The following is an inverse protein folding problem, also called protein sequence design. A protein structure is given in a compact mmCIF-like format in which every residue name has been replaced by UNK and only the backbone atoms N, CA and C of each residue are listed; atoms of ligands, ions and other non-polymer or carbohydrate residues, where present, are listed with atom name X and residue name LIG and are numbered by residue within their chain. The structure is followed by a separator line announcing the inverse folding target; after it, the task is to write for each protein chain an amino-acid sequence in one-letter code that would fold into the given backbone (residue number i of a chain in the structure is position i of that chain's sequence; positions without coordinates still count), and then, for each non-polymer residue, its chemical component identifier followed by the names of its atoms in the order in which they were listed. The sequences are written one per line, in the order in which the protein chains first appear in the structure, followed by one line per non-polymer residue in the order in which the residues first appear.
data_IF_969494343277
#
_entry.id   IF_969494343277
#
_cell.length_a   1.000
_cell.length_b   1.000
_cell.length_c   1.000
_cell.angle_alpha   90.00
_cell.angle_beta   90.00
_cell.angle_gamma   90.00
#
_symmetry.space_group_name_H-M   'P 1'
#
loop_
_entity.id
_entity.type
_entity.pdbx_description
1 polymer ?
#
# COMPACT_ATOMS: atom_id res chain seq x y z
N UNK A 1 -11.27 -17.91 -6.83
CA UNK A 1 -10.64 -18.39 -7.97
C UNK A 1 -10.74 -16.65 -8.97
N UNK A 2 -11.01 -15.78 -8.73
CA UNK A 2 -10.70 -14.29 -9.56
C UNK A 2 -9.55 -13.63 -8.98
N UNK A 3 -8.71 -14.04 -7.64
CA UNK A 3 -8.11 -12.93 -6.73
C UNK A 3 -6.59 -13.60 -7.08
N UNK A 4 -6.88 -15.03 -7.39
CA UNK A 4 -5.72 -15.70 -8.00
C UNK A 4 -5.06 -15.49 -9.25
N UNK A 5 -6.22 -14.88 -9.63
CA UNK A 5 -5.84 -14.56 -11.34
C UNK A 5 -5.05 -13.22 -11.38
N UNK A 6 -5.65 -12.47 -10.66
CA UNK A 6 -5.27 -11.08 -10.55
C UNK A 6 -3.87 -10.71 -10.23
N UNK A 7 -3.73 -11.93 -8.66
CA UNK A 7 -2.08 -12.33 -8.47
C UNK A 7 -1.33 -12.62 -9.36
N UNK A 8 -1.59 -13.56 -9.95
CA UNK A 8 -0.84 -14.17 -11.30
C UNK A 8 -0.11 -12.94 -12.09
N UNK A 9 -1.83 -12.53 -12.67
CA UNK A 9 -1.09 -10.99 -13.52
C UNK A 9 -0.14 -10.10 -13.15
N UNK A 10 -0.42 -9.64 -11.53
CA UNK A 10 0.64 -8.74 -11.06
C UNK A 10 1.99 -9.49 -10.89
N UNK A 11 2.27 -10.99 -10.97
CA UNK A 11 3.11 -11.46 -10.68
C UNK A 11 3.86 -11.49 -11.92
N UNK A 12 3.59 -11.39 -13.14
CA UNK A 12 3.38 -11.21 -14.34
C UNK A 12 4.22 -10.05 -14.78
N UNK A 13 3.45 -9.30 -14.19
CA UNK A 13 4.06 -7.51 -15.28
C UNK A 13 5.32 -7.34 -14.29
N UNK A 14 5.75 -7.73 -12.55
CA UNK A 14 6.55 -7.43 -12.22
C UNK A 14 7.75 -8.60 -12.40
N UNK A 15 7.84 -9.21 -12.86
CA UNK A 15 8.77 -10.04 -13.34
C UNK A 15 9.85 -9.88 -14.25
N UNK A 16 11.16 -10.26 -13.07
CA UNK A 16 12.66 -9.93 -14.25
C UNK A 16 12.87 -11.12 -14.80
N UNK A 17 12.35 -12.45 -14.81
CA UNK A 17 12.18 -13.58 -15.65
C UNK A 17 11.36 -13.39 -17.19
N UNK A 18 11.78 -14.39 -18.14
CA UNK A 18 11.41 -14.29 -19.05
C UNK A 18 9.85 -14.55 -19.55
N UNK A 19 9.27 -13.27 -19.67
CA UNK A 19 7.61 -13.53 -19.54
C UNK A 19 7.53 -14.44 -20.21
N UNK A 20 7.58 -15.03 -21.35
CA UNK A 20 6.87 -16.38 -22.35
C UNK A 20 7.23 -17.30 -21.20
N UNK A 21 8.50 -17.31 -20.66
CA UNK A 21 8.87 -18.70 -19.96
C UNK A 21 7.28 -18.55 -19.14
N UNK A 22 7.07 -17.39 -18.51
CA UNK A 22 6.88 -17.74 -17.04
C UNK A 22 4.64 -18.05 -17.28
N UNK A 23 4.52 -17.52 -18.71
CA UNK A 23 3.31 -17.33 -18.92
C UNK A 23 3.12 -18.86 -19.29
N UNK A 24 3.61 -19.62 -19.95
CA UNK A 24 3.83 -21.28 -20.25
C UNK A 24 3.52 -22.07 -19.06
N UNK A 25 4.52 -21.55 -17.95
CA UNK A 25 4.39 -22.38 -17.06
C UNK A 25 3.38 -22.05 -16.05
N UNK A 26 2.69 -21.02 -16.19
CA UNK A 26 1.45 -20.74 -15.74
C UNK A 26 0.26 -21.30 -15.80
N UNK A 27 -0.04 -22.19 -17.42
CA UNK A 27 -0.66 -23.09 -18.09
C UNK A 27 -0.27 -23.96 -18.02
N UNK A 28 0.83 -24.58 -17.05
CA UNK A 28 1.44 -26.30 -17.04
C UNK A 28 2.16 -26.49 -18.27
N UNK A 29 2.73 -25.32 -18.89
CA UNK A 29 3.75 -25.95 -20.15
C UNK A 29 4.64 -25.39 -19.85
N UNK A 30 5.90 -26.26 -20.24
CA UNK A 30 7.54 -25.92 -20.36
C UNK A 30 7.93 -25.24 -21.29
N UNK A 31 8.66 -24.54 -21.44
CA UNK A 31 9.71 -23.97 -23.08
C UNK A 31 10.92 -24.61 -21.93
N UNK A 32 11.43 -25.27 -23.26
CA UNK A 32 12.94 -26.18 -23.55
C UNK A 32 13.90 -24.78 -23.20
N UNK A 33 13.73 -23.76 -23.04
CA UNK A 33 14.85 -22.63 -22.89
C UNK A 33 14.82 -21.88 -22.04
N UNK A 34 15.46 -21.36 -21.40
CA UNK A 34 15.64 -20.51 -20.32
C UNK A 34 15.21 -18.83 -20.23
N UNK A 35 14.95 -18.43 -21.75
CA UNK A 35 15.03 -17.03 -22.09
C UNK A 35 14.38 -17.29 -23.61
N UNK A 36 13.34 -16.74 -24.31
CA UNK A 36 12.81 -16.73 -25.62
C UNK A 36 13.36 -15.54 -26.68
N UNK A 37 14.35 -14.60 -26.19
CA UNK A 37 14.98 -13.61 -26.71
C UNK A 37 14.06 -12.57 -27.56
N UNK A 38 12.77 -12.63 -27.17
CA UNK A 38 12.18 -11.93 -27.69
C UNK A 38 10.46 -11.28 -27.03
N UNK A 39 10.82 -11.17 -25.55
CA UNK A 39 10.21 -10.29 -24.69
C UNK A 39 11.07 -9.33 -24.11
N UNK A 40 10.03 -8.33 -24.04
CA UNK A 40 10.88 -7.35 -23.42
C UNK A 40 11.81 -7.44 -22.08
N UNK A 41 11.59 -8.27 -21.19
CA UNK A 41 12.54 -8.90 -20.20
C UNK A 41 13.96 -9.78 -20.81
N UNK A 42 13.95 -10.17 -22.07
CA UNK A 42 15.25 -10.59 -22.88
C UNK A 42 15.88 -9.52 -23.78
N UNK A 43 14.96 -8.65 -24.11
CA UNK A 43 15.40 -7.70 -25.01
C UNK A 43 15.90 -6.75 -24.32
N UNK A 44 15.73 -6.33 -23.15
CA UNK A 44 15.73 -4.70 -22.39
C UNK A 44 16.03 -5.00 -21.07
N UNK A 45 16.92 -6.05 -20.53
CA UNK A 45 16.99 -6.72 -18.92
C UNK A 45 17.05 -5.59 -18.36
N UNK A 46 16.41 -5.10 -17.17
CA UNK A 46 16.34 -4.11 -16.13
C UNK A 46 17.46 -4.45 -15.43
N UNK A 47 18.27 -3.64 -14.51
CA UNK A 47 19.03 -4.19 -13.27
C UNK A 47 18.39 -4.90 -12.23
N UNK A 48 18.89 -5.26 -12.12
CA UNK A 48 18.16 -6.48 -10.61
C UNK A 48 18.95 -6.01 -9.31
N UNK A 49 18.06 -5.83 -8.59
CA UNK A 49 18.39 -5.64 -7.65
C UNK A 49 17.93 -6.60 -6.38
N UNK A 50 19.28 -7.33 -5.76
CA UNK A 50 19.17 -8.77 -4.64
C UNK A 50 18.17 -7.51 -3.33
N UNK A 51 16.91 -8.11 -3.12
CA UNK A 51 15.85 -7.42 -1.98
C UNK A 51 15.78 -8.96 -0.87
N UNK A 52 16.52 -10.37 -1.08
CA UNK A 52 16.35 -10.90 -0.39
C UNK A 52 16.64 -10.70 1.29
N UNK A 53 17.91 -9.91 1.53
CA UNK A 53 17.70 -9.17 2.66
C UNK A 53 16.26 -8.18 3.49
N UNK A 54 16.22 -8.03 2.46
CA UNK A 54 15.03 -6.82 2.71
C UNK A 54 14.08 -7.19 3.18
N UNK A 55 13.59 -8.44 2.02
CA UNK A 55 12.38 -9.16 2.36
C UNK A 55 12.27 -10.05 3.61
N UNK A 56 13.89 -10.71 4.22
CA UNK A 56 13.84 -11.34 5.18
C UNK A 56 13.65 -10.86 6.54
N UNK A 57 13.92 -9.36 6.59
CA UNK A 57 13.87 -8.51 7.79
C UNK A 57 12.14 -7.99 8.17
N UNK A 58 11.88 -7.69 6.38
CA UNK A 58 10.45 -7.50 6.41
C UNK A 58 9.59 -8.63 6.96
N UNK A 59 9.77 -9.87 6.20
CA UNK A 59 8.84 -10.95 6.90
C UNK A 59 9.08 -11.17 8.85
N UNK A 60 10.58 -11.00 8.90
CA UNK A 60 10.96 -11.42 10.01
C UNK A 60 10.14 -10.41 11.34
N UNK A 61 9.93 -8.60 11.08
CA UNK A 61 9.38 -7.60 11.30
C UNK A 61 7.69 -8.21 11.77
N UNK A 62 7.25 -8.37 10.55
CA UNK A 62 5.59 -9.52 10.29
C UNK A 62 5.20 -10.12 11.75
N UNK A 63 6.07 -11.73 11.68
CA UNK A 63 6.23 -12.29 12.55
C UNK A 63 6.86 -11.89 13.93
N UNK A 64 7.37 -11.28 14.11
CA UNK A 64 8.16 -10.71 15.61
C UNK A 64 6.82 -9.83 16.20
N UNK A 65 6.15 -8.95 15.46
CA UNK A 65 4.79 -7.73 16.14
C UNK A 65 3.77 -8.85 16.08
N UNK A 66 3.18 -10.09 15.35
CA UNK A 66 2.32 -10.62 15.58
C UNK A 66 2.66 -11.38 16.50
N UNK A 67 3.47 -12.14 17.08
CA UNK A 67 3.98 -12.62 18.68
C UNK A 67 3.67 -12.02 19.19
N UNK A 68 3.79 -10.58 19.49
CA UNK A 68 4.13 -9.36 20.83
C UNK A 68 3.19 -9.02 20.81
N UNK A 69 1.96 -8.60 20.06
CA UNK A 69 0.99 -8.08 19.92
C UNK A 69 -0.66 -9.05 19.85
N UNK A 70 -0.11 -10.20 19.59
CA UNK A 70 -1.26 -11.19 19.22
C UNK A 70 -2.51 -10.38 17.78
N UNK A 71 -1.64 -9.69 17.17
CA UNK A 71 -2.44 -8.89 16.04
C UNK A 71 -1.68 -7.80 15.08
N UNK A 72 -2.30 -8.26 14.08
CA UNK A 72 -1.88 -7.99 12.43
C UNK A 72 -1.79 -6.65 12.53
N UNK A 73 -0.70 -6.13 11.75
CA UNK A 73 -1.02 -4.46 11.52
C UNK A 73 -0.92 -4.39 10.22
N UNK A 74 -1.25 -3.21 9.78
CA UNK A 74 -1.11 -2.73 8.00
C UNK A 74 1.12 -2.60 7.81
N UNK A 75 0.74 -2.56 6.58
CA UNK A 75 2.18 -2.28 6.00
C UNK A 75 2.76 -0.90 6.64
N UNK A 76 2.24 -0.15 7.01
CA UNK A 76 2.84 1.53 7.25
C UNK A 76 3.59 1.14 8.36
N UNK A 77 3.08 0.94 9.53
CA UNK A 77 3.47 0.32 11.01
C UNK A 77 4.43 -0.68 10.88
N UNK A 78 4.30 -1.92 9.80
CA UNK A 78 5.49 -2.73 9.81
C UNK A 78 6.82 -2.12 9.48
N UNK A 79 6.67 -1.14 8.57
CA UNK A 79 7.92 -0.38 7.90
C UNK A 79 8.28 0.86 8.78
N UNK A 80 7.48 1.11 9.20
CA UNK A 80 8.03 2.50 10.64
C UNK A 80 8.32 1.21 11.80
N UNK A 81 8.54 0.51 12.17
CA UNK A 81 9.12 -0.29 12.87
C UNK A 81 10.18 -0.76 12.16
N UNK A 82 9.87 -1.45 11.35
CA UNK A 82 11.76 -1.94 10.31
C UNK A 82 12.83 -0.73 10.15
N UNK A 83 12.00 0.21 9.74
CA UNK A 83 12.95 1.50 9.67
C UNK A 83 13.29 2.25 11.25
N UNK A 84 13.20 1.92 12.28
CA UNK A 84 12.85 2.64 13.11
C UNK A 84 12.67 3.96 13.81
N UNK A 85 11.41 4.21 13.56
CA UNK A 85 10.67 4.97 13.32
C UNK A 85 9.53 5.08 14.44
N UNK A 86 10.49 6.25 15.93
CA UNK A 86 9.12 5.67 17.27
C UNK A 86 8.10 6.55 16.69
N UNK A 87 6.83 6.46 16.17
CA UNK A 87 5.47 6.67 16.12
C UNK A 87 4.70 6.40 17.60
N UNK A 88 4.15 7.21 17.36
CA UNK A 88 2.79 7.27 19.01
C UNK A 88 2.70 5.42 19.08
N UNK A 89 2.52 4.72 17.98
CA UNK A 89 2.08 3.59 17.69
C UNK A 89 2.75 2.48 17.64
N UNK A 90 3.78 2.93 17.16
CA UNK A 90 5.02 2.07 17.95
C UNK A 90 5.34 1.89 19.41
N UNK A 91 5.25 3.04 20.28
CA UNK A 91 5.18 3.19 21.38
C UNK A 91 4.09 2.61 22.24
N UNK A 92 2.86 2.58 21.74
CA UNK A 92 1.82 2.27 22.48
C UNK A 92 2.03 0.78 22.51
N UNK A 93 2.00 0.36 21.33
CA UNK A 93 2.08 -1.25 21.33
C UNK A 93 3.65 -1.98 21.22
N UNK A 94 4.38 -0.83 22.26
CA UNK A 94 6.02 -1.49 22.32
C UNK A 94 6.71 -2.10 21.76
N UNK A 95 6.46 -1.64 20.43
CA UNK A 95 7.40 -2.28 19.02
C UNK A 95 8.75 -1.76 19.48
N UNK A 96 9.23 -1.08 19.73
CA UNK A 96 10.50 0.09 19.82
C UNK A 96 11.43 -1.08 20.55
N UNK A 97 11.23 -2.39 21.19
CA UNK A 97 12.04 -3.05 21.78
C UNK A 97 12.33 -4.66 21.23
N UNK A 98 11.17 -4.82 19.63
CA UNK A 98 11.61 -5.65 19.02
C UNK A 98 13.56 -5.56 18.28
N UNK A 99 13.77 -6.87 18.54
CA UNK A 99 15.05 -6.82 17.82
C UNK A 99 14.79 -6.89 15.90
N UNK A 100 13.55 -6.45 15.57
CA UNK A 100 13.76 -6.00 14.58
C UNK A 100 13.44 -4.45 13.71
N UNK A 101 13.38 -3.42 15.28
CA UNK A 101 13.48 -2.01 15.28
C UNK A 101 14.97 -1.55 14.34
N UNK A 102 14.52 -0.87 13.87
CA UNK A 102 15.56 -0.35 12.99
C UNK A 102 16.23 -0.98 12.09
N UNK A 103 16.54 -2.17 12.34
CA UNK A 103 17.35 -3.27 11.60
C UNK A 103 17.46 -3.18 9.95
N UNK A 104 16.47 -2.25 9.44
CA UNK A 104 16.38 -1.88 7.76
C UNK A 104 16.44 -0.40 7.44
N UNK A 105 16.99 0.58 8.93
CA UNK A 105 16.80 1.77 8.51
C UNK A 105 17.70 2.30 6.99
N UNK A 106 18.60 1.42 6.92
CA UNK A 106 18.94 1.76 5.21
C UNK A 106 18.01 1.23 3.78
N UNK A 107 16.90 0.96 4.19
CA UNK A 107 16.06 0.62 3.22
C UNK A 107 14.99 1.96 2.96
N UNK A 108 14.98 2.79 2.09
CA UNK A 108 13.48 3.66 1.66
C UNK A 108 12.39 3.11 1.84
N UNK A 109 11.46 4.03 1.75
CA UNK A 109 10.09 3.02 2.13
C UNK A 109 9.95 2.77 0.76
N UNK A 110 9.86 3.33 -0.12
CA UNK A 110 9.93 2.78 -1.67
C UNK A 110 10.35 1.82 -2.46
N UNK A 111 11.48 1.37 -1.82
CA UNK A 111 11.45 -0.25 -1.59
C UNK A 111 11.44 -1.00 -0.63
N UNK A 112 10.97 -0.51 0.21
CA UNK A 112 10.15 -1.67 1.40
C UNK A 112 8.86 -2.27 0.46
N UNK A 113 8.02 -0.53 -0.10
CA UNK A 113 6.98 -1.24 -0.83
C UNK A 113 7.18 -1.91 -2.00
N UNK A 114 7.96 -2.09 -2.95
CA UNK A 114 8.71 -2.95 -3.97
C UNK A 114 8.36 -4.23 -3.80
N UNK A 115 9.42 -4.77 -2.33
CA UNK A 115 9.58 -5.53 -1.69
C UNK A 115 8.15 -6.60 -1.35
N UNK A 116 7.74 -5.39 -0.74
CA UNK A 116 6.13 -5.80 -0.03
C UNK A 116 4.89 -6.43 -1.39
N UNK A 117 5.53 -6.00 -2.54
CA UNK A 117 4.55 -6.20 -3.69
C UNK A 117 5.04 -7.65 -4.28
N UNK A 118 6.06 -7.77 -4.08
CA UNK A 118 7.48 -9.33 -4.89
C UNK A 118 6.41 -10.21 -3.82
N UNK A 119 6.51 -9.84 -2.35
CA UNK A 119 5.95 -11.29 -1.57
C UNK A 119 4.61 -11.15 -1.99
N UNK A 120 3.88 -10.06 -2.13
CA UNK A 120 2.59 -10.66 -1.89
C UNK A 120 2.50 -11.56 -3.58
N UNK A 121 2.89 -11.30 -4.61
CA UNK A 121 3.18 -11.58 -5.99
C UNK A 121 3.70 -13.39 -5.42
N UNK A 122 4.47 -13.31 -4.86
CA UNK A 122 5.00 -14.95 -4.60
C UNK A 122 4.27 -15.63 -3.44
N UNK A 123 3.28 -15.27 -3.28
CA UNK A 123 2.36 -16.30 -1.67
C UNK A 123 3.32 -16.23 -0.49
N UNK A 124 3.85 -15.27 -0.17
CA UNK A 124 4.33 -15.34 0.83
C UNK A 124 3.82 -14.19 2.18
N UNK A 125 3.00 -13.09 1.52
CA UNK A 125 2.59 -12.26 2.11
C UNK A 125 0.93 -12.48 1.48
N UNK A 126 -0.16 -12.11 2.58
CA UNK A 126 -1.57 -12.02 2.30
C UNK A 126 -1.79 -10.48 2.91
N UNK A 127 -3.03 -9.61 2.09
CA UNK A 127 -3.33 -9.14 2.83
C UNK A 127 -4.84 -8.68 2.86
N UNK A 128 -5.24 -8.81 4.19
CA UNK A 128 -6.53 -9.04 4.80
C UNK A 128 -7.45 -7.81 4.92
N UNK A 129 -8.26 -7.46 3.38
CA UNK A 129 -8.95 -6.53 2.98
C UNK A 129 -10.11 -6.40 4.14
N UNK A 130 -10.52 -6.97 4.90
CA UNK A 130 -11.74 -7.39 5.77
C UNK A 130 -11.24 -6.89 7.35
N UNK A 131 -10.30 -7.25 7.51
CA UNK A 131 -9.67 -6.85 8.71
C UNK A 131 -8.28 -5.66 8.62
N UNK A 132 -8.75 -4.20 8.27
CA UNK A 132 -7.96 -3.25 8.32
C UNK A 132 -6.55 -3.23 7.57
N UNK A 133 -6.75 -4.42 6.34
CA UNK A 133 -5.45 -4.17 5.22
C UNK A 133 -4.61 -4.98 5.75
N UNK A 134 -4.89 -5.91 7.00
CA UNK A 134 -3.25 -6.46 8.01
C UNK A 134 -2.30 -6.97 7.09
N UNK A 135 -1.39 -6.77 7.57
CA UNK A 135 -0.72 -8.07 6.94
C UNK A 135 -0.23 -9.57 7.52
N UNK A 136 -0.36 -10.71 6.67
CA UNK A 136 -0.41 -12.47 7.22
C UNK A 136 0.85 -12.96 6.70
N UNK A 137 1.03 -13.86 7.07
CA UNK A 137 2.50 -14.72 6.69
C UNK A 137 2.05 -15.61 5.76
N UNK A 138 2.17 -16.01 4.76
CA UNK A 138 1.76 -17.11 3.83
C UNK A 138 2.73 -18.06 3.86
N UNK A 139 2.68 -19.29 3.27
CA UNK A 139 3.78 -20.63 3.21
C UNK A 139 4.72 -20.18 2.21
N UNK A 140 4.38 -19.28 1.24
CA UNK A 140 6.03 -18.65 0.24
C UNK A 140 6.76 -18.09 1.57
N UNK A 141 6.72 -17.70 2.40
CA UNK A 141 7.12 -17.20 3.17
C UNK A 141 8.60 -17.66 3.84
N UNK A 142 8.46 -18.91 4.13
CA UNK A 142 8.95 -19.59 5.24
C UNK A 142 10.83 -20.40 4.54
N UNK A 143 10.18 -20.73 3.24
CA UNK A 143 12.00 -20.46 2.17
C UNK A 143 12.26 -19.23 1.90
N UNK A 144 12.12 -18.40 1.97
CA UNK A 144 12.41 -16.72 1.56
C UNK A 144 13.46 -16.69 3.47
N UNK A 145 12.24 -16.82 4.76
CA UNK A 145 12.94 -16.64 5.67
C UNK A 145 13.99 -17.52 6.39
N UNK A 146 14.08 -18.82 5.53
CA UNK A 146 15.38 -19.49 5.48
C UNK A 146 16.49 -19.67 4.86
N UNK A 147 16.39 -18.25 3.67
CA UNK A 147 17.68 -18.39 2.70
C UNK A 147 17.69 -18.91 1.54
N UNK A 148 16.91 -20.07 2.16
CA UNK A 148 16.60 -21.21 0.41
C UNK A 148 15.84 -20.38 -0.60
N UNK A 149 15.17 -19.11 -0.56
CA UNK A 149 14.38 -18.84 -1.78
C UNK A 149 14.93 -17.23 -1.80
N UNK A 150 15.62 -16.50 -2.99
CA UNK A 150 16.03 -15.57 -3.00
C UNK A 150 14.85 -14.32 -3.91
N UNK A 151 14.65 -13.19 -3.61
CA UNK A 151 13.59 -12.07 -3.64
C UNK A 151 14.82 -11.37 -4.39
N UNK A 152 14.00 -11.48 -6.03
CA UNK A 152 14.79 -10.33 -6.88
C UNK A 152 13.99 -9.56 -7.01
N UNK A 153 14.17 -8.14 -7.33
CA UNK A 153 13.43 -6.88 -8.06
C UNK A 153 14.31 -6.49 -9.33
N UNK A 154 13.30 -5.85 -10.14
CA UNK A 154 14.02 -4.63 -11.01
C UNK A 154 14.32 -3.50 -9.90
N UNK A 155 15.62 -2.80 -10.38
CA UNK A 155 16.16 -1.57 -9.51
C UNK A 155 15.28 -0.27 -9.82
N UNK A 156 15.22 -0.18 -10.59
CA UNK A 156 14.19 0.74 -11.24
C UNK A 156 12.70 0.81 -10.36
N UNK A 157 11.85 -0.64 -10.33
CA UNK A 157 10.69 -0.30 -9.38
C UNK A 157 11.44 0.19 -7.92
N UNK A 158 12.62 -0.17 -7.46
CA UNK A 158 12.78 0.28 -5.89
C UNK A 158 13.78 2.01 -5.68
N UNK A 159 13.84 1.65 -6.73
CA UNK A 159 13.91 3.91 -6.53
C UNK A 159 12.92 4.57 -6.12
N UNK A 160 13.14 5.83 -5.60
CA UNK A 160 11.86 6.84 -5.36
C UNK A 160 12.04 7.39 -6.77
N UNK A 161 10.56 7.23 -6.98
CA UNK A 161 9.90 8.01 -8.72
C UNK A 161 10.57 9.20 -8.32
N UNK A 162 11.93 9.01 -8.93
CA UNK A 162 12.67 10.76 -9.10
C UNK A 162 12.11 11.30 -10.41
N UNK A 163 10.42 11.74 -9.88
CA UNK A 163 9.84 12.96 -10.32
C UNK A 163 10.87 14.03 -10.83
N UNK A 164 11.35 14.55 -11.16
CA UNK A 164 11.73 15.86 -11.08
C UNK A 164 10.73 16.70 -10.60
N UNK A 165 11.00 17.00 -9.35
CA UNK A 165 9.83 18.08 -9.20
C UNK A 165 10.35 19.14 -9.68
N UNK A 166 9.48 20.05 -10.97
CA UNK A 166 9.37 20.97 -11.48
C UNK A 166 9.04 21.86 -10.17
N UNK A 167 9.56 22.26 -9.67
CA UNK A 167 8.93 24.05 -8.56
C UNK A 167 8.09 24.96 -9.74
N UNK A 168 7.14 23.83 -9.87
CA UNK A 168 5.60 24.98 -10.54
C UNK A 168 5.74 26.26 -9.04
N UNK A 169 6.66 27.10 -9.42
CA UNK A 169 6.17 28.64 -8.62
C UNK A 169 4.97 28.61 -8.20
N UNK A 170 4.62 29.28 -7.34
CA UNK A 170 3.91 29.67 -6.56
C UNK A 170 2.45 30.44 -7.86
N UNK A 171 1.59 29.84 -8.16
CA UNK A 171 0.55 30.08 -8.90
C UNK A 171 -0.72 29.75 -8.50
N UNK A 172 -1.50 30.74 -7.95
CA UNK A 172 -2.88 31.02 -7.08
C UNK A 172 -3.32 29.87 -6.97
N UNK A 173 -3.65 29.10 -6.06
CA UNK A 173 -5.44 28.77 -5.89
C UNK A 173 -5.98 28.80 -6.97
N UNK A 174 -6.29 28.15 -7.56
CA UNK A 174 -7.31 27.67 -8.32
C UNK A 174 -7.80 26.15 -7.90
N UNK A 175 -9.12 26.19 -7.03
CA UNK A 175 -9.80 25.18 -6.64
C UNK A 175 -9.86 24.15 -8.43
N UNK A 176 -9.79 22.84 -7.46
CA UNK A 176 -10.13 21.70 -8.44
C UNK A 176 -11.42 21.84 -8.98
N UNK A 177 -11.88 21.37 -10.53
CA UNK A 177 -13.10 21.28 -10.59
C UNK A 177 -14.14 21.08 -10.03
N UNK A 178 -13.95 19.84 -8.97
CA UNK A 178 -14.92 19.59 -7.91
C UNK A 178 -15.23 20.16 -6.84
N UNK A 179 -14.61 21.23 -6.52
CA UNK A 179 -14.93 22.20 -5.66
C UNK A 179 -14.97 24.03 -5.72
N UNK A 180 -15.21 23.97 -7.51
CA UNK A 180 -15.23 25.45 -8.09
C UNK A 180 -16.82 26.01 -7.36
N UNK A 181 -17.85 25.02 -7.06
CA UNK A 181 -19.16 25.80 -6.29
C UNK A 181 -19.43 25.81 -4.78
N UNK A 182 -18.44 24.98 -4.33
CA UNK A 182 -18.42 24.94 -2.76
C UNK A 182 -18.25 26.37 -2.06
N UNK A 183 -19.05 26.71 -0.91
CA UNK A 183 -19.03 28.12 -0.14
C UNK A 183 -17.77 27.75 0.97
N UNK A 184 -17.39 29.09 1.61
CA UNK A 184 -15.80 29.27 2.35
C UNK A 184 -15.91 27.89 3.01
N UNK A 185 -17.05 27.47 3.70
CA UNK A 185 -16.86 26.69 5.04
C UNK A 185 -17.09 24.83 4.59
N UNK A 186 -17.68 25.05 3.71
CA UNK A 186 -17.59 23.76 2.44
C UNK A 186 -16.55 23.83 2.10
N UNK A 187 -15.57 24.18 1.58
CA UNK A 187 -14.22 24.60 1.29
C UNK A 187 -13.24 23.93 2.18
N UNK A 188 -13.32 24.68 3.59
CA UNK A 188 -12.64 24.27 4.66
C UNK A 188 -13.33 22.67 4.98
N UNK A 189 -14.32 22.17 4.78
CA UNK A 189 -14.70 20.96 5.42
C UNK A 189 -13.97 19.66 3.96
N UNK A 190 -14.15 20.19 2.83
CA UNK A 190 -13.40 19.23 1.96
C UNK A 190 -12.20 19.30 1.69
N UNK A 191 -11.17 20.38 2.35
CA UNK A 191 -9.68 20.47 2.84
C UNK A 191 -8.80 19.36 4.16
N UNK A 192 -10.41 19.46 5.40
CA UNK A 192 -9.80 18.56 6.17
C UNK A 192 -10.29 16.96 5.91
N UNK A 193 -11.10 16.84 5.04
CA UNK A 193 -11.51 15.79 4.68
C UNK A 193 -10.49 15.19 3.65
N UNK A 194 -9.71 15.92 3.19
CA UNK A 194 -8.33 15.12 2.24
C UNK A 194 -7.91 14.92 2.89
N UNK A 195 -6.90 16.12 3.78
CA UNK A 195 -6.04 15.57 4.81
C UNK A 195 -6.45 14.19 5.95
N UNK A 196 -7.88 14.02 6.46
CA UNK A 196 -7.99 13.01 6.79
C UNK A 196 -7.71 11.37 6.01
N UNK A 197 -8.26 11.77 4.47
CA UNK A 197 -8.04 10.85 3.47
C UNK A 197 -7.03 10.29 3.32
N UNK A 198 -6.07 11.57 3.12
CA UNK A 198 -4.46 11.04 2.90
C UNK A 198 -4.11 10.07 4.55
N UNK A 199 -4.30 10.51 5.20
CA UNK A 199 -3.63 9.89 6.70
C UNK A 199 -4.16 8.43 6.62
N UNK A 200 -5.40 8.32 6.50
CA UNK A 200 -6.25 7.21 6.35
C UNK A 200 -5.65 6.09 5.14
N UNK A 201 -5.59 6.68 4.07
CA UNK A 201 -4.63 6.08 3.00
C UNK A 201 -3.21 6.02 3.40
N UNK A 202 -2.60 6.75 4.18
CA UNK A 202 -1.21 6.14 4.11
C UNK A 202 -0.72 5.19 5.48
N UNK A 203 -1.77 5.31 6.26
CA UNK A 203 -2.01 4.17 7.43
C UNK A 203 -1.94 2.65 6.38
N UNK A 204 -3.43 2.88 5.72
CA UNK A 204 -3.22 1.51 5.16
C UNK A 204 -2.87 1.24 4.17
N UNK A 205 -1.40 2.16 3.60
CA UNK A 205 -1.29 2.00 2.77
C UNK A 205 -1.85 1.93 1.13
N UNK A 206 -2.95 2.39 1.05
CA UNK A 206 -4.02 2.35 -0.53
C UNK A 206 -3.51 3.72 -0.98
N UNK A 207 -4.31 4.14 -2.52
CA UNK A 207 -4.04 5.30 -2.59
C UNK A 207 -5.45 6.17 -2.19
N UNK A 208 -5.54 6.98 -2.31
CA UNK A 208 -6.19 7.76 -1.56
C UNK A 208 -7.26 7.81 -2.57
N UNK A 209 -7.61 8.16 -3.71
CA UNK A 209 -8.99 7.39 -4.17
C UNK A 209 -9.76 6.44 -4.05
N UNK A 210 -9.38 5.39 -3.08
CA UNK A 210 -10.00 3.99 -2.54
C UNK A 210 -10.60 4.07 -1.53
N UNK A 211 -10.12 5.55 -0.63
CA UNK A 211 -10.73 5.35 1.04
C UNK A 211 -11.95 6.04 0.19
N UNK A 212 -11.90 7.21 -0.40
CA UNK A 212 -12.85 8.10 -1.08
C UNK A 212 -12.68 9.15 -2.54
N UNK A 213 -13.39 8.78 -3.23
CA UNK A 213 -13.15 9.64 -4.74
C UNK A 213 -12.94 11.66 -4.22
N UNK A 214 -12.82 12.12 -4.82
CA UNK A 214 -12.43 13.73 -4.55
C UNK A 214 -14.42 14.40 -4.84
N UNK A 215 -14.82 13.51 -5.83
CA UNK A 215 -16.28 14.09 -5.87
C UNK A 215 -17.19 13.47 -4.89
N UNK A 216 -16.75 12.13 -3.93
CA UNK A 216 -17.41 11.99 -2.54
C UNK A 216 -17.24 12.71 -2.17
N UNK A 217 -16.11 13.23 -1.87
CA UNK A 217 -15.78 14.34 -0.21
C UNK A 217 -15.98 15.71 -0.46
N UNK A 218 -16.06 15.99 -2.18
CA UNK A 218 -16.98 17.45 -2.40
C UNK A 218 -18.38 17.17 -1.94
N UNK A 219 -19.09 16.22 -2.07
CA UNK A 219 -20.95 15.75 -1.67
C UNK A 219 -20.74 15.79 -0.43
N UNK A 220 -19.62 14.90 0.49
CA UNK A 220 -19.63 15.10 1.82
C UNK A 220 -19.50 16.56 2.38
N UNK A 221 -18.70 17.30 2.11
CA UNK A 221 -18.53 18.62 2.38
C UNK A 221 -19.58 19.57 2.16
N UNK A 222 -20.32 19.46 0.53
CA UNK A 222 -21.67 20.27 0.38
C UNK A 222 -22.83 20.13 1.23
N UNK A 223 -22.85 18.69 1.58
CA UNK A 223 -24.40 18.53 2.21
C UNK A 223 -24.23 18.15 3.82
N UNK A 224 -22.47 18.37 3.90
CA UNK A 224 -22.67 18.89 5.44
C UNK A 224 -23.46 17.51 6.83
N UNK A 225 -23.48 16.34 6.15
CA UNK A 225 -24.22 15.47 6.80
C UNK A 225 -23.90 15.58 8.66
N UNK A 226 -25.30 15.84 9.61
CA UNK A 226 -25.37 15.37 10.96
C UNK A 226 -25.53 14.26 10.92
N UNK A 227 -25.43 12.95 10.37
CA UNK A 227 -25.79 11.56 10.68
C UNK A 227 -25.06 10.12 9.92
N UNK A 228 -24.87 8.97 10.28
CA UNK A 228 -24.80 8.42 9.19
C UNK A 228 -26.25 7.81 8.46
N UNK A 229 -27.33 8.35 8.53
CA UNK A 229 -28.31 8.36 7.59
C UNK A 229 -27.91 9.33 6.70
N UNK A 230 -27.70 10.36 6.54
CA UNK A 230 -27.59 11.43 5.61
C UNK A 230 -26.25 11.30 5.20
N UNK A 231 -25.16 10.56 5.59
CA UNK A 231 -23.99 9.86 5.03
C UNK A 231 -24.42 8.51 3.65
N UNK A 232 -25.62 7.71 4.25
CA UNK A 232 -25.71 6.68 3.37
C UNK A 232 -26.34 7.31 2.16
N UNK A 233 -26.99 8.70 2.55
CA UNK A 233 -27.70 9.02 1.15
C UNK A 233 -26.58 10.05 -0.23
N UNK A 234 -25.19 9.83 0.56
CA UNK A 234 -24.23 10.34 -0.43
C UNK A 234 -23.79 9.18 -1.41
N UNK A 235 -23.84 9.73 -3.03
CA UNK A 235 -23.40 9.04 -3.89
C UNK A 235 -21.70 8.71 -3.79
N UNK A 236 -20.95 7.37 -3.64
CA UNK A 236 -20.02 6.80 -3.02
C UNK A 236 -19.90 5.81 -1.91
N UNK A 237 -20.93 6.34 -1.24
CA UNK A 237 -20.72 5.70 0.00
C UNK A 237 -21.57 4.35 0.18
N UNK A 238 -21.03 3.03 0.03
CA UNK A 238 -21.88 2.29 0.15
C UNK A 238 -22.00 1.56 1.45
N UNK A 239 -22.45 0.65 2.24
CA UNK A 239 -22.31 -0.01 3.55
C UNK A 239 -21.41 -0.14 4.76
N UNK A 240 -20.34 -0.99 3.65
CA UNK A 240 -19.10 -1.01 4.18
C UNK A 240 -18.46 -0.20 4.60
N UNK A 241 -18.06 0.87 3.73
CA UNK A 241 -17.70 2.45 3.69
C UNK A 241 -18.01 2.96 5.08
N UNK A 242 -19.59 2.93 4.80
CA UNK A 242 -20.15 3.45 6.09
C UNK A 242 -19.72 2.86 7.15
N UNK A 243 -19.69 2.18 7.59
CA UNK A 243 -19.80 0.78 8.67
C UNK A 243 -17.86 1.47 9.01
N UNK A 244 -17.03 1.33 8.27
CA UNK A 244 -15.98 1.27 8.27
C UNK A 244 -15.37 2.88 8.87
N UNK A 245 -15.96 3.91 8.09
CA UNK A 245 -15.15 5.10 8.24
C UNK A 245 -16.39 6.21 8.57
N UNK A 246 -17.44 5.99 8.70
CA UNK A 246 -18.92 7.06 8.76
C UNK A 246 -18.67 7.84 9.87
N UNK A 247 -18.42 7.00 11.33
CA UNK A 247 -18.26 8.05 12.36
C UNK A 247 -16.87 8.90 12.44
N UNK A 248 -16.03 8.47 11.86
CA UNK A 248 -14.72 9.47 11.64
C UNK A 248 -14.95 10.78 10.61
N UNK A 249 -15.63 10.23 9.11
CA UNK A 249 -15.76 11.28 8.21
C UNK A 249 -16.92 12.04 8.94
N UNK A 250 -17.99 11.67 10.17
CA UNK A 250 -18.64 12.67 10.70
C UNK A 250 -17.86 13.73 11.45
N UNK A 251 -17.05 13.23 12.30
CA UNK A 251 -16.02 14.16 13.64
C UNK A 251 -15.53 14.97 12.16
N UNK A 252 -14.82 14.21 11.51
CA UNK A 252 -14.12 15.79 10.35
C UNK A 252 -14.96 16.27 9.91
N UNK A 253 -15.72 16.01 9.10
CA UNK A 253 -17.22 16.69 8.36
C UNK A 253 -17.64 17.93 9.45
N UNK A 254 -17.92 17.66 11.04
CA UNK A 254 -18.12 19.01 11.64
C UNK A 254 -17.20 19.62 11.77
N UNK A 255 -15.87 19.38 11.80
CA UNK A 255 -14.99 20.54 12.16
C UNK A 255 -14.96 19.62 13.64
N UNK A 256 -13.10 19.85 14.19
CA UNK A 256 -12.59 19.78 15.20
C UNK A 256 -13.06 20.78 16.35
N UNK A 257 -14.07 19.88 17.34
CA UNK A 257 -13.89 20.62 18.55
C UNK A 257 -12.88 19.65 19.53
#
# INVERSE_FOLDING_TARGET
VLRGKLDALLALAEATDCRRVRLLQYFGESYGRLACQNCDNCLSPAPIWDATDAARKLLSTIYRVQQVSGISFGAGHIMDILRGKATDKVRQFGHEQLSTFGLGAEFSEAQLRAVLRQLIASGALHVDAERYHTLQLQDGARPILRGEQAVRLRADVAAPAARPRQRKAARGTTPAPAAASLDAAAQQRFADLKAWRGEVAREHNLPAYVIFHDATLAAIAERAPQSLAELQGISGIGASKLERYGDEVLRVARGAG
#
